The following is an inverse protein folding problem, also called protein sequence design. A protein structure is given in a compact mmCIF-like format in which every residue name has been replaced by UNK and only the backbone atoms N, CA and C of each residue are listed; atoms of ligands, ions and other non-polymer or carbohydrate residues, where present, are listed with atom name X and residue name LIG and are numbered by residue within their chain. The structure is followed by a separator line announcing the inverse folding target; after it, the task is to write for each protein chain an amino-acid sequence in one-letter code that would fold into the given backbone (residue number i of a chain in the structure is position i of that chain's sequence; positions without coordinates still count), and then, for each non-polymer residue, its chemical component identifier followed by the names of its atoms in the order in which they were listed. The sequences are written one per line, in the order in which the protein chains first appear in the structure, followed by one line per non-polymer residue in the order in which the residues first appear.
data_IF_017919091838
#
_entry.id   IF_017919091838
#
_cell.length_a   1.000
_cell.length_b   1.000
_cell.length_c   1.000
_cell.angle_alpha   90.00
_cell.angle_beta   90.00
_cell.angle_gamma   90.00
#
_symmetry.space_group_name_H-M   'P 1'
#
loop_
_entity.id
_entity.type
_entity.pdbx_description
1 polymer ?
#
# COMPACT_ATOMS: atom_id res chain seq x y z
N UNK A 1 53.90 41.74 -56.78
CA UNK A 1 54.22 40.80 -55.80
C UNK A 1 53.21 41.15 -54.60
N UNK A 2 52.71 40.23 -53.88
CA UNK A 2 51.76 39.81 -52.85
C UNK A 2 52.39 39.52 -51.88
N UNK A 3 53.30 40.58 -50.82
CA UNK A 3 53.64 39.72 -49.33
C UNK A 3 52.62 39.06 -48.80
N UNK A 4 52.50 37.81 -48.32
CA UNK A 4 52.08 37.02 -47.69
C UNK A 4 52.85 37.39 -46.56
N UNK A 5 51.48 37.97 -45.10
CA UNK A 5 51.54 37.76 -43.93
C UNK A 5 51.37 36.87 -43.35
N UNK A 6 52.35 35.99 -42.88
CA UNK A 6 52.69 35.57 -41.80
C UNK A 6 52.47 35.39 -40.56
N UNK A 7 51.19 34.94 -39.85
CA UNK A 7 50.78 35.02 -38.58
C UNK A 7 51.79 34.55 -37.98
N UNK A 8 52.48 34.39 -37.25
CA UNK A 8 53.22 33.40 -36.42
C UNK A 8 52.51 33.62 -35.02
N UNK A 9 51.57 32.73 -34.94
CA UNK A 9 51.13 32.44 -33.44
C UNK A 9 52.16 32.00 -32.70
N UNK A 10 52.40 33.10 -31.77
CA UNK A 10 53.22 32.56 -30.43
C UNK A 10 52.79 31.96 -29.85
N UNK A 11 52.78 30.29 -29.61
CA UNK A 11 52.70 29.33 -29.24
C UNK A 11 53.57 29.53 -27.45
N UNK A 12 53.53 30.62 -26.92
CA UNK A 12 53.66 30.80 -25.81
C UNK A 12 52.52 29.53 -24.69
N UNK A 13 52.62 28.63 -24.72
CA UNK A 13 52.01 27.71 -23.87
C UNK A 13 51.34 28.15 -22.36
N UNK A 14 49.82 27.93 -22.04
CA UNK A 14 50.01 28.13 -20.79
C UNK A 14 50.85 27.81 -19.84
N UNK A 15 50.89 28.52 -18.83
CA UNK A 15 52.17 27.97 -18.04
C UNK A 15 51.46 26.83 -17.21
N UNK A 16 52.37 25.70 -16.91
CA UNK A 16 51.93 24.31 -16.52
C UNK A 16 51.29 24.41 -15.28
N UNK A 17 51.34 26.05 -13.92
CA UNK A 17 50.76 25.84 -13.18
C UNK A 17 48.92 26.51 -13.78
N UNK A 18 49.31 26.94 -14.51
CA UNK A 18 47.36 27.49 -14.79
C UNK A 18 47.03 25.97 -15.33
N UNK A 19 47.34 25.61 -15.89
CA UNK A 19 46.35 24.13 -16.71
C UNK A 19 46.09 23.40 -15.40
N UNK A 20 47.16 22.61 -14.38
CA UNK A 20 47.20 22.29 -13.04
C UNK A 20 45.72 22.67 -12.73
N UNK A 21 45.90 24.49 -12.66
CA UNK A 21 44.79 24.37 -11.59
C UNK A 21 43.09 24.88 -12.03
N UNK A 22 43.51 24.88 -13.45
CA UNK A 22 41.75 24.55 -14.38
C UNK A 22 41.57 23.36 -14.18
N UNK A 23 42.50 22.36 -14.45
CA UNK A 23 42.09 20.63 -14.44
C UNK A 23 41.60 20.34 -12.88
N UNK A 24 42.32 21.01 -11.95
CA UNK A 24 41.79 21.10 -10.33
C UNK A 24 40.64 21.15 -10.23
N UNK A 25 40.31 22.41 -10.59
CA UNK A 25 38.56 23.12 -10.43
C UNK A 25 37.80 22.12 -10.94
N UNK A 26 37.90 21.62 -12.41
CA UNK A 26 37.13 20.75 -13.43
C UNK A 26 37.28 19.82 -12.23
N UNK A 27 38.30 19.08 -11.95
CA UNK A 27 37.80 17.56 -11.33
C UNK A 27 36.93 17.83 -9.69
N UNK A 28 37.27 19.08 -9.37
CA UNK A 28 35.94 19.50 -8.17
C UNK A 28 34.83 19.31 -8.76
N UNK A 29 34.34 20.25 -9.52
CA UNK A 29 32.85 20.65 -10.38
C UNK A 29 32.41 19.19 -10.26
N UNK A 30 33.24 18.43 -10.92
CA UNK A 30 32.41 17.46 -11.59
C UNK A 30 32.33 15.80 -10.80
N UNK A 31 33.27 16.18 -9.73
CA UNK A 31 33.25 15.05 -8.59
C UNK A 31 32.21 15.93 -7.71
N UNK A 32 32.00 16.97 -7.33
CA UNK A 32 30.75 17.44 -6.54
C UNK A 32 29.45 17.07 -7.17
N UNK A 33 29.41 17.50 -8.51
CA UNK A 33 28.08 16.97 -9.11
C UNK A 33 28.36 15.67 -9.09
N UNK A 34 28.65 14.50 -9.20
CA UNK A 34 28.59 13.39 -9.45
C UNK A 34 28.31 12.98 -7.74
N UNK A 35 28.90 13.50 -6.86
CA UNK A 35 28.58 13.03 -5.32
C UNK A 35 27.17 13.15 -5.12
N UNK A 36 26.65 14.64 -5.40
CA UNK A 36 25.20 14.63 -5.46
C UNK A 36 24.27 13.99 -5.86
N UNK A 37 24.86 14.07 -7.43
CA UNK A 37 23.60 12.92 -7.99
C UNK A 37 23.02 11.61 -7.34
N UNK A 38 24.89 11.00 -6.85
CA UNK A 38 24.75 9.72 -6.57
C UNK A 38 24.05 9.70 -4.85
N UNK A 39 24.17 10.67 -4.28
CA UNK A 39 23.58 10.65 -2.82
C UNK A 39 22.44 11.01 -3.13
N UNK A 40 21.55 11.49 -4.09
CA UNK A 40 20.34 11.42 -3.93
C UNK A 40 19.54 10.44 -4.49
N UNK A 41 20.36 9.64 -5.88
CA UNK A 41 19.82 8.12 -5.67
C UNK A 41 19.96 7.60 -5.08
N UNK A 42 20.69 7.41 -4.18
CA UNK A 42 21.17 6.28 -3.29
C UNK A 42 19.49 6.46 -1.81
N UNK A 43 19.13 8.18 -1.38
CA UNK A 43 18.39 8.47 -0.51
C UNK A 43 17.10 7.78 -0.98
N UNK A 44 16.83 8.05 -2.61
CA UNK A 44 15.38 7.51 -2.98
C UNK A 44 15.36 6.17 -3.24
N UNK A 45 16.05 5.90 -3.35
CA UNK A 45 16.38 3.92 -3.44
C UNK A 45 16.21 3.29 -2.18
N UNK A 46 16.93 4.05 -1.17
CA UNK A 46 16.68 3.65 0.61
C UNK A 46 15.49 3.44 0.81
N UNK A 47 15.06 4.78 0.86
CA UNK A 47 13.21 5.22 1.24
C UNK A 47 12.23 4.24 0.54
N UNK A 48 12.37 3.80 -1.16
CA UNK A 48 11.69 3.50 -1.62
C UNK A 48 11.61 1.77 -0.87
N UNK A 49 12.75 1.24 -0.91
CA UNK A 49 13.14 -0.04 -0.53
C UNK A 49 12.37 -0.25 1.34
N UNK A 50 12.69 0.62 2.05
CA UNK A 50 12.58 0.97 3.50
C UNK A 50 10.86 0.80 3.66
N UNK A 51 10.36 1.46 2.67
CA UNK A 51 8.72 1.89 2.30
C UNK A 51 8.06 0.40 2.16
N UNK A 52 8.81 -0.12 1.30
CA UNK A 52 8.25 -2.02 0.83
C UNK A 52 8.33 -2.28 1.60
N UNK A 53 9.57 -2.29 2.21
CA UNK A 53 9.35 -3.75 3.41
C UNK A 53 8.59 -3.18 4.44
N UNK A 54 8.05 -1.71 5.01
CA UNK A 54 7.68 -1.61 6.21
C UNK A 54 6.06 -2.28 5.61
N UNK A 55 5.57 -1.75 4.30
CA UNK A 55 4.30 -2.66 3.91
C UNK A 55 4.52 -3.83 3.69
N UNK A 56 5.55 -4.54 3.06
CA UNK A 56 5.40 -6.09 2.97
C UNK A 56 5.18 -6.68 4.36
N UNK A 57 5.91 -6.20 5.47
CA UNK A 57 6.41 -6.28 6.99
C UNK A 57 4.73 -6.58 7.53
N UNK A 58 3.97 -5.79 7.16
CA UNK A 58 2.47 -5.51 8.04
C UNK A 58 1.61 -6.18 7.41
N UNK A 59 1.60 -6.27 5.71
CA UNK A 59 0.70 -7.19 5.34
C UNK A 59 1.06 -8.46 5.82
N UNK A 60 2.29 -9.09 6.35
CA UNK A 60 2.60 -10.45 6.59
C UNK A 60 2.07 -10.51 7.76
N UNK A 61 2.01 -9.70 8.81
CA UNK A 61 1.16 -9.79 9.86
C UNK A 61 -0.03 -9.66 10.32
N UNK A 62 -0.71 -9.34 9.29
CA UNK A 62 -2.26 -9.01 9.26
C UNK A 62 -2.14 -10.60 8.75
N UNK A 63 -3.71 -10.51 9.26
CA UNK A 63 -4.59 -11.98 9.65
C UNK A 63 -6.02 -12.31 10.32
N UNK A 64 -6.50 -12.00 9.56
CA UNK A 64 -8.25 -11.79 9.16
C UNK A 64 -8.83 -13.49 9.43
N UNK A 65 -9.57 -13.71 10.70
CA UNK A 65 -10.00 -15.12 10.70
C UNK A 65 -11.62 -14.10 10.53
N UNK A 66 -12.44 -15.15 9.30
CA UNK A 66 -14.02 -15.11 8.95
C UNK A 66 -14.31 -16.16 10.01
N UNK A 67 -15.39 -15.36 11.27
CA UNK A 67 -15.85 -16.60 11.94
C UNK A 67 -17.71 -17.33 11.29
N UNK A 68 -17.97 -15.59 10.57
CA UNK A 68 -19.22 -15.93 10.15
C UNK A 68 -19.55 -15.14 8.95
N UNK A 69 -20.24 -15.53 8.20
CA UNK A 69 -20.97 -14.90 7.27
C UNK A 69 -22.04 -15.02 7.11
N UNK A 70 -23.40 -14.37 7.00
CA UNK A 70 -24.63 -14.59 7.55
C UNK A 70 -25.38 -13.31 6.32
N UNK A 71 -26.13 -13.93 5.07
CA UNK A 71 -26.90 -13.77 4.43
C UNK A 71 -28.91 -13.34 4.82
N UNK A 72 -29.05 -13.05 4.97
CA UNK A 72 -31.19 -12.65 5.07
C UNK A 72 -31.50 -12.17 3.80
N UNK A 73 -31.94 -12.93 3.01
CA UNK A 73 -32.46 -12.82 1.67
C UNK A 73 -33.73 -11.67 1.84
N UNK A 74 -34.37 -11.84 3.14
CA UNK A 74 -35.83 -10.84 3.40
C UNK A 74 -35.24 -9.14 3.20
N UNK A 75 -34.21 -9.17 4.11
CA UNK A 75 -33.87 -7.81 3.96
C UNK A 75 -32.89 -7.38 2.69
N UNK A 76 -32.15 -8.31 2.43
CA UNK A 76 -30.84 -8.00 1.35
C UNK A 76 -29.61 -7.84 2.13
N UNK A 77 -29.32 -7.94 3.67
CA UNK A 77 -28.37 -8.03 4.58
C UNK A 77 -27.73 -8.99 4.64
N UNK A 78 -26.11 -8.67 4.40
CA UNK A 78 -25.17 -9.45 4.66
C UNK A 78 -24.29 -9.25 5.40
N UNK A 79 -24.32 -9.81 6.60
CA UNK A 79 -23.55 -9.72 8.07
C UNK A 79 -22.76 -10.81 8.25
N UNK A 80 -20.75 -9.55 8.34
CA UNK A 80 -19.80 -10.69 8.34
C UNK A 80 -19.22 -10.55 9.75
N UNK A 81 -18.80 -11.88 10.09
CA UNK A 81 -18.07 -12.27 11.58
C UNK A 81 -16.61 -12.10 11.54
N UNK A 82 -15.76 -10.98 12.04
CA UNK A 82 -14.30 -11.44 11.74
C UNK A 82 -13.39 -11.14 13.09
N UNK A 83 -12.24 -11.58 13.23
CA UNK A 83 -11.66 -11.49 14.17
C UNK A 83 -10.47 -11.32 13.44
N UNK A 84 -9.11 -10.67 14.12
CA UNK A 84 -7.92 -10.31 13.75
C UNK A 84 -6.82 -11.21 14.66
N UNK A 85 -6.23 -12.54 14.10
CA UNK A 85 -5.90 -13.30 14.11
C UNK A 85 -4.29 -13.23 14.35
N UNK A 86 -3.96 -11.68 13.47
CA UNK A 86 -2.62 -11.68 13.44
C UNK A 86 -1.88 -11.11 14.24
N UNK A 87 -0.84 -10.57 14.18
CA UNK A 87 0.14 -9.69 14.83
C UNK A 87 0.41 -8.33 15.04
N UNK A 88 -0.75 -7.84 13.76
CA UNK A 88 -0.64 -6.03 13.45
C UNK A 88 -2.00 -5.75 14.31
N UNK A 89 -1.49 -4.63 15.06
CA UNK A 89 -2.75 -4.00 15.98
C UNK A 89 -3.54 -3.17 14.79
N UNK A 90 -4.33 -2.83 15.22
CA UNK A 90 -4.77 -1.40 14.33
C UNK A 90 -5.24 -1.98 12.44
N UNK A 91 -5.41 -3.12 12.42
CA UNK A 91 -5.80 -3.92 11.19
C UNK A 91 -7.00 -2.99 10.75
N UNK A 92 -7.55 -2.26 9.50
CA UNK A 92 -8.14 -1.62 9.03
C UNK A 92 -8.94 -2.23 7.64
N UNK A 93 -9.70 -2.20 7.58
CA UNK A 93 -10.82 -2.81 6.45
C UNK A 93 -10.36 -1.60 5.22
N UNK A 94 -10.33 -1.67 4.11
CA UNK A 94 -9.98 -0.58 3.31
C UNK A 94 -11.79 -1.10 1.91
N UNK A 95 -11.49 -2.30 1.54
CA UNK A 95 -12.87 -2.94 0.48
C UNK A 95 -13.62 -4.06 0.86
N UNK A 96 -14.20 -4.04 0.02
CA UNK A 96 -14.74 -5.47 -0.14
C UNK A 96 -15.54 -5.99 -0.78
N UNK A 97 -15.23 -7.25 -1.57
CA UNK A 97 -15.84 -7.63 -3.10
C UNK A 97 -16.57 -8.81 -3.01
N UNK A 98 -18.17 -9.17 -3.79
CA UNK A 98 -18.22 -10.20 -3.76
C UNK A 98 -18.18 -11.15 -4.95
N UNK A 99 -17.94 -12.30 -4.83
CA UNK A 99 -17.71 -12.63 -6.51
C UNK A 99 -18.93 -14.00 -6.35
N UNK A 100 -18.80 -14.56 -7.51
CA UNK A 100 -19.83 -15.58 -8.23
C UNK A 100 -18.98 -17.24 -8.37
N UNK A 101 -19.61 -18.02 -8.36
CA UNK A 101 -19.19 -19.59 -8.63
C UNK A 101 -18.09 -18.99 -9.67
N UNK A 102 -18.43 -18.09 -10.75
CA UNK A 102 -17.93 -17.92 -12.31
C UNK A 102 -16.81 -16.93 -12.09
N UNK A 103 -16.46 -16.54 -10.41
CA UNK A 103 -15.26 -15.30 -10.85
C UNK A 103 -15.72 -13.94 -10.81
N UNK A 104 -16.83 -13.64 -10.80
CA UNK A 104 -17.61 -12.13 -11.75
C UNK A 104 -17.99 -11.68 -10.42
N UNK A 105 -17.43 -10.48 -10.34
CA UNK A 105 -17.87 -9.55 -8.65
C UNK A 105 -19.72 -9.54 -9.54
N UNK A 106 -20.34 -9.34 -8.53
CA UNK A 106 -21.59 -9.48 -7.95
C UNK A 106 -21.73 -7.85 -7.24
N UNK A 107 -22.50 -6.93 -7.63
CA UNK A 107 -22.88 -5.85 -7.56
C UNK A 107 -21.50 -4.47 -7.46
N UNK A 108 -21.78 -3.76 -6.63
CA UNK A 108 -20.78 -2.82 -6.50
C UNK A 108 -19.90 -3.39 -5.13
N UNK A 109 -18.44 -2.96 -5.62
CA UNK A 109 -17.51 -3.23 -4.12
C UNK A 109 -18.13 -2.02 -3.39
N UNK A 110 -17.90 -2.85 -2.24
CA UNK A 110 -18.44 -1.93 -0.56
C UNK A 110 -16.87 -1.42 0.20
N UNK A 111 -16.77 -0.15 0.05
CA UNK A 111 -15.78 0.35 0.61
C UNK A 111 -15.98 1.59 1.47
N UNK A 112 -15.22 2.56 2.03
CA UNK A 112 -14.92 3.35 3.35
C UNK A 112 -16.46 3.70 4.48
N UNK A 113 -17.61 4.20 4.08
CA UNK A 113 -18.33 3.91 5.21
C UNK A 113 -19.34 3.19 4.70
N UNK A 114 -19.68 2.30 3.84
CA UNK A 114 -20.70 1.59 3.30
C UNK A 114 -20.33 0.22 4.11
N UNK A 115 -19.24 0.11 5.04
CA UNK A 115 -18.32 -0.76 5.67
C UNK A 115 -18.38 -0.82 7.30
N UNK A 116 -19.55 0.60 7.44
CA UNK A 116 -18.96 0.93 8.82
C UNK A 116 -19.77 1.12 9.22
N UNK A 117 -20.23 1.09 10.76
CA UNK A 117 -19.04 0.80 11.63
C UNK A 117 -19.38 -0.52 11.66
N UNK A 118 -17.94 -0.80 12.24
CA UNK A 118 -17.33 -2.03 12.65
C UNK A 118 -17.93 -2.09 14.23
N UNK A 119 -18.79 -3.18 14.34
CA UNK A 119 -19.30 -2.99 15.79
C UNK A 119 -18.90 -4.15 16.37
N UNK A 120 -18.66 -4.07 18.11
CA UNK A 120 -18.25 -4.82 18.89
C UNK A 120 -19.16 -6.06 19.32
N UNK A 121 -18.56 -7.33 18.94
CA UNK A 121 -19.14 -8.73 19.35
C UNK A 121 -19.45 -8.54 20.73
N UNK A 122 -21.04 -8.45 21.41
CA UNK A 122 -21.14 -8.69 22.84
C UNK A 122 -21.43 -10.03 22.85
N UNK A 123 -20.54 -11.31 23.78
CA UNK A 123 -20.59 -12.49 23.87
C UNK A 123 -20.69 -12.51 25.79
N UNK A 124 -21.66 -11.52 25.93
CA UNK A 124 -21.72 -11.78 27.42
C UNK A 124 -20.88 -11.00 28.30
N UNK A 125 -19.82 -10.95 27.97
CA UNK A 125 -18.99 -10.55 29.12
C UNK A 125 -18.66 -8.65 29.28
N UNK A 126 -18.83 -8.22 30.47
CA UNK A 126 -19.39 -7.24 31.09
C UNK A 126 -19.06 -6.03 30.21
N UNK A 127 -17.89 -6.04 29.13
CA UNK A 127 -18.22 -4.36 28.28
C UNK A 127 -17.08 -5.59 27.09
N UNK A 128 -17.94 -5.40 25.61
CA UNK A 128 -17.34 -5.46 24.73
C UNK A 128 -16.16 -4.23 24.19
N UNK A 129 -15.40 -4.53 24.04
CA UNK A 129 -14.19 -3.52 23.86
C UNK A 129 -14.35 -2.99 22.46
N UNK A 130 -14.95 -1.21 22.67
CA UNK A 130 -15.05 -0.82 21.87
C UNK A 130 -14.15 -0.87 20.80
N UNK A 131 -14.96 -0.94 19.39
CA UNK A 131 -14.01 -0.76 18.28
C UNK A 131 -13.97 0.65 17.78
N UNK A 132 -12.79 1.26 17.63
CA UNK A 132 -12.61 2.56 17.26
C UNK A 132 -12.17 3.27 16.00
N UNK A 133 -12.79 3.50 14.91
CA UNK A 133 -12.65 3.82 13.96
C UNK A 133 -12.05 2.95 12.86
N UNK A 134 -13.03 1.45 12.97
CA UNK A 134 -12.65 0.97 11.61
C UNK A 134 -11.48 -0.11 12.35
N UNK A 135 -11.30 -0.04 13.48
CA UNK A 135 -10.03 -0.52 13.48
C UNK A 135 -9.88 -1.77 14.58
N UNK A 136 -9.09 -3.50 14.06
CA UNK A 136 -9.34 -4.67 14.73
C UNK A 136 -7.80 -4.50 15.45
N UNK A 137 -8.23 -4.57 16.89
CA UNK A 137 -6.75 -4.70 17.45
C UNK A 137 -6.48 -6.55 17.45
N UNK A 138 -4.93 -7.02 17.80
CA UNK A 138 -5.07 -8.54 18.14
C UNK A 138 -5.56 -9.01 18.80
N UNK A 139 -6.64 -10.18 18.10
CA UNK A 139 -7.46 -10.77 19.66
C UNK A 139 -9.11 -9.93 19.06
N UNK A 140 -9.30 -8.87 18.59
CA UNK A 140 -10.33 -8.58 18.65
C UNK A 140 -11.17 -8.69 17.64
N UNK A 141 -12.65 -9.24 18.00
CA UNK A 141 -13.81 -9.25 17.05
C UNK A 141 -14.42 -8.01 16.95
N UNK A 142 -14.73 -8.53 15.86
CA UNK A 142 -16.17 -7.45 15.20
C UNK A 142 -17.00 -7.98 14.10
N UNK A 143 -18.03 -7.43 14.04
CA UNK A 143 -18.41 -7.73 12.59
C UNK A 143 -19.65 -6.00 12.19
N UNK A 144 -19.50 -6.15 10.37
CA UNK A 144 -20.06 -5.26 9.79
C UNK A 144 -21.54 -5.53 8.81
N UNK A 145 -22.18 -5.05 8.81
CA UNK A 145 -23.37 -5.26 7.96
C UNK A 145 -23.49 -4.40 6.85
N UNK A 146 -23.38 -5.29 5.22
CA UNK A 146 -23.62 -4.64 4.04
C UNK A 146 -25.06 -4.96 3.73
N UNK A 147 -25.69 -4.27 2.59
CA UNK A 147 -26.58 -4.17 1.98
C UNK A 147 -26.60 -4.52 0.61
N UNK A 148 -26.97 -5.73 0.22
CA UNK A 148 -26.29 -6.33 -1.19
C UNK A 148 -27.74 -7.17 -1.47
N UNK A 149 -28.14 -6.32 -2.16
CA UNK A 149 -29.81 -6.84 -3.15
C UNK A 149 -29.36 -7.68 -4.37
N UNK A 150 -28.16 -8.10 -4.68
CA UNK A 150 -28.00 -8.84 -5.80
C UNK A 150 -27.78 -10.43 -5.68
N UNK A 151 -27.29 -10.71 -4.35
CA UNK A 151 -27.34 -12.11 -4.30
C UNK A 151 -28.75 -13.00 -3.95
N UNK A 152 -28.52 -14.30 -4.76
CA UNK A 152 -29.57 -15.35 -4.86
C UNK A 152 -29.34 -16.02 -3.63
N UNK A 153 -30.82 -16.44 -3.17
CA UNK A 153 -30.42 -17.38 -1.94
C UNK A 153 -30.23 -18.93 -2.92
N UNK A 154 -29.65 -19.55 -2.10
CA UNK A 154 -28.86 -21.02 -2.59
C UNK A 154 -28.29 -20.76 -2.98
N UNK A 155 -26.97 -19.77 -3.66
CA UNK A 155 -26.03 -19.37 -4.16
C UNK A 155 -24.69 -19.22 -3.50
N UNK A 156 -23.74 -20.41 -3.86
CA UNK A 156 -22.51 -20.16 -3.24
C UNK A 156 -21.57 -18.65 -3.75
N UNK A 157 -21.37 -17.65 -2.95
CA UNK A 157 -20.59 -16.73 -3.14
C UNK A 157 -19.30 -16.93 -2.46
N UNK A 158 -17.63 -15.87 -2.85
CA UNK A 158 -17.19 -15.93 -2.33
C UNK A 158 -16.62 -14.07 -1.66
N UNK A 159 -16.44 -13.86 -0.98
CA UNK A 159 -16.42 -12.30 -0.36
C UNK A 159 -14.88 -12.57 -0.09
N UNK A 160 -14.30 -11.33 -0.57
CA UNK A 160 -12.78 -11.08 -0.37
C UNK A 160 -13.02 -9.68 0.12
N UNK A 161 -12.39 -9.80 1.61
CA UNK A 161 -11.99 -8.79 1.90
C UNK A 161 -10.58 -7.66 1.86
N UNK A 162 -10.06 -6.86 1.80
CA UNK A 162 -9.07 -6.07 1.62
C UNK A 162 -8.86 -4.97 2.57
N UNK A 163 -7.50 -5.20 3.22
CA UNK A 163 -7.15 -4.17 4.18
C UNK A 163 -6.47 -2.99 3.93
N UNK A 164 -6.26 -1.87 4.20
CA UNK A 164 -5.52 -0.82 3.53
C UNK A 164 -4.37 -0.83 3.85
N UNK A 165 -3.76 -1.96 4.01
CA UNK A 165 -2.09 -2.53 3.56
C UNK A 165 -1.89 -3.05 2.47
N UNK A 166 -3.06 -3.67 1.58
CA UNK A 166 -3.13 -4.30 0.93
C UNK A 166 -3.03 -5.90 1.13
N UNK A 167 -3.68 -6.15 2.09
CA UNK A 167 -3.93 -7.51 2.30
C UNK A 167 -5.04 -7.94 2.19
N UNK A 168 -5.15 -9.45 1.65
CA UNK A 168 -6.12 -9.89 0.91
C UNK A 168 -6.72 -11.32 1.35
N UNK A 169 -8.25 -11.23 2.00
CA UNK A 169 -8.49 -12.75 2.69
C UNK A 169 -10.15 -13.13 2.11
N UNK A 170 -10.31 -14.23 1.46
CA UNK A 170 -11.10 -14.48 1.00
C UNK A 170 -11.95 -15.99 2.05
N UNK A 171 -13.45 -15.84 1.85
CA UNK A 171 -14.38 -17.13 2.78
C UNK A 171 -15.37 -16.59 1.68
N UNK A 172 -15.62 -18.26 1.35
CA UNK A 172 -16.76 -18.66 0.85
C UNK A 172 -18.27 -19.11 2.06
N UNK A 173 -19.57 -18.57 1.53
CA UNK A 173 -20.61 -18.34 1.77
C UNK A 173 -21.76 -18.86 1.25
N UNK A 174 -22.83 -19.54 1.62
CA UNK A 174 -24.17 -19.61 0.94
C UNK A 174 -24.84 -18.60 1.18
N UNK A 175 -25.78 -17.99 0.22
CA UNK A 175 -26.54 -17.07 0.43
C UNK A 175 -28.00 -17.62 0.65
#
# INVERSE_FOLDING_TARGET
MRKLITWSLNKRGLSPIFATMILATIIIVFGTVAYYYSSNLTSSATNSYTNSMSTSQQSISERIGFENVLYDSSSGKLTVYLINCGSANNLQIDSIFIYDSSHNIVGQPFSGNQILPLQPIDRGTPTPTPITGNRLNVGQEGYFTVTSNSLLSGSIYTIQLITKNGSSFNYEFDA
#
